data_IF_049654902189
#
_entry.id   IF_049654902189
#
_cell.length_a   1.000
_cell.length_b   1.000
_cell.length_c   1.000
_cell.angle_alpha   90.00
_cell.angle_beta   90.00
_cell.angle_gamma   90.00
#
_symmetry.space_group_name_H-M   'P 1'
#
loop_
_entity.id
_entity.type
_entity.pdbx_description
1 polymer ?
#
# COMPACT_ATOMS: atom_id res chain seq x y z
N UNK A 1 4.53 -20.99 4.36
CA UNK A 1 3.85 -19.90 5.27
C UNK A 1 2.34 -20.11 4.14
N UNK A 2 1.56 -20.40 4.86
CA UNK A 2 -0.21 -20.56 4.16
C UNK A 2 -0.85 -19.07 3.86
N UNK A 3 -1.60 -18.73 4.12
CA UNK A 3 -2.88 -17.85 3.98
C UNK A 3 -3.23 -17.52 5.25
N UNK A 4 -3.44 -18.93 5.87
CA UNK A 4 -3.59 -18.38 7.30
C UNK A 4 -2.43 -18.28 8.31
N UNK A 5 -1.34 -18.39 7.88
CA UNK A 5 0.06 -18.29 8.59
C UNK A 5 0.12 -16.56 8.39
N UNK A 6 -0.16 -15.78 7.78
CA UNK A 6 -0.32 -14.28 7.67
C UNK A 6 -1.21 -13.90 8.04
N UNK A 7 -2.81 -14.78 7.82
CA UNK A 7 -4.09 -14.03 8.58
C UNK A 7 -3.55 -14.22 10.40
N UNK A 8 -3.04 -15.11 10.91
CA UNK A 8 -2.93 -15.06 12.30
C UNK A 8 -1.45 -13.89 12.67
N UNK A 9 -0.58 -13.76 11.94
CA UNK A 9 0.43 -12.92 11.67
C UNK A 9 0.04 -11.01 11.96
N UNK A 10 -1.12 -10.94 11.31
CA UNK A 10 -1.72 -9.82 10.75
C UNK A 10 -2.73 -9.21 11.90
N UNK A 11 -3.24 -10.60 12.52
CA UNK A 11 -3.89 -10.16 13.39
C UNK A 11 -3.31 -9.39 14.69
N UNK A 12 -2.39 -10.46 15.06
CA UNK A 12 -1.05 -10.23 16.31
C UNK A 12 -0.54 -8.76 16.12
N UNK A 13 -0.31 -8.26 14.76
CA UNK A 13 0.08 -7.07 14.69
C UNK A 13 -1.33 -6.43 14.84
N UNK A 14 -2.32 -6.24 14.31
CA UNK A 14 -3.67 -5.56 14.81
C UNK A 14 -3.79 -5.17 16.34
N UNK A 15 -3.13 -5.74 17.40
CA UNK A 15 -3.52 -5.68 18.81
C UNK A 15 -2.40 -4.52 19.32
N UNK A 16 -2.22 -3.56 18.65
CA UNK A 16 -1.15 -2.46 19.10
C UNK A 16 -2.11 -1.50 18.79
N UNK A 17 -1.34 -0.46 19.48
CA UNK A 17 -2.51 1.26 19.45
C UNK A 17 -2.18 1.33 17.46
N UNK A 18 -1.36 1.31 17.12
CA UNK A 18 -1.25 1.67 15.40
C UNK A 18 -0.23 0.96 15.02
N UNK A 19 -1.04 0.08 14.00
CA UNK A 19 0.18 -0.52 12.71
C UNK A 19 -0.14 -0.33 11.72
N UNK A 20 1.20 -0.45 10.66
CA UNK A 20 1.19 -0.33 9.72
C UNK A 20 2.23 -1.86 9.14
N UNK A 21 1.34 -2.43 8.34
CA UNK A 21 1.25 -3.79 7.40
C UNK A 21 1.96 -3.44 5.91
N UNK A 22 3.14 -3.79 5.83
CA UNK A 22 3.60 -3.21 4.20
C UNK A 22 3.53 -4.70 3.46
N UNK A 23 3.02 -4.38 2.33
CA UNK A 23 2.76 -6.11 1.30
C UNK A 23 3.54 -5.25 0.26
N UNK A 24 4.64 -5.82 -0.11
CA UNK A 24 5.63 -5.86 -1.76
C UNK A 24 5.74 -6.66 -2.58
N UNK A 25 5.89 -6.44 -3.56
CA UNK A 25 5.85 -7.71 -4.68
C UNK A 25 5.96 -6.91 -6.35
N UNK A 26 6.54 -7.94 -7.35
CA UNK A 26 6.46 -7.14 -8.57
C UNK A 26 5.68 -6.69 -9.18
N UNK A 27 5.46 -6.18 -10.03
CA UNK A 27 4.09 -6.05 -10.72
C UNK A 27 3.53 -6.93 -11.29
N UNK A 28 2.44 -7.65 -11.09
CA UNK A 28 1.50 -8.54 -11.52
C UNK A 28 1.54 -9.81 -10.34
N UNK A 29 2.06 -9.50 -9.23
CA UNK A 29 2.67 -10.51 -8.39
C UNK A 29 1.58 -10.98 -7.75
N UNK A 30 0.28 -10.17 -7.40
CA UNK A 30 -0.94 -10.74 -7.08
C UNK A 30 -1.14 -9.99 -5.19
N UNK A 31 0.49 -8.84 -5.24
CA UNK A 31 0.11 -8.62 -3.72
C UNK A 31 -1.61 -7.14 -3.32
N UNK A 32 -1.83 -7.03 -4.77
CA UNK A 32 -3.66 -6.67 -4.31
C UNK A 32 -4.25 -7.23 -4.08
N UNK A 33 -4.34 -8.42 -4.53
CA UNK A 33 -5.67 -9.27 -4.12
C UNK A 33 -5.20 -10.03 -2.56
N UNK A 34 -3.77 -10.19 -2.51
CA UNK A 34 -3.26 -10.59 -1.00
C UNK A 34 -3.83 -9.52 0.11
N UNK A 35 -3.83 -8.48 -0.66
CA UNK A 35 -3.77 -7.34 0.68
C UNK A 35 -5.14 -7.16 0.77
N UNK A 36 -5.92 -7.09 0.05
CA UNK A 36 -7.52 -7.02 0.08
C UNK A 36 -8.04 -8.42 0.56
N UNK A 37 -7.71 -9.75 0.46
CA UNK A 37 -7.88 -10.95 1.32
C UNK A 37 -7.69 -10.76 2.63
N UNK A 38 -6.57 -10.18 3.25
CA UNK A 38 -5.94 -9.97 4.76
C UNK A 38 -6.92 -9.49 5.16
N UNK A 39 -7.23 -8.12 4.36
CA UNK A 39 -7.44 -7.02 4.69
C UNK A 39 -9.14 -7.68 5.22
N UNK A 40 -9.87 -8.28 4.39
CA UNK A 40 -11.43 -8.66 4.50
C UNK A 40 -11.38 -9.59 5.61
N UNK A 41 -10.26 -10.05 6.25
CA UNK A 41 -9.82 -11.38 7.89
C UNK A 41 -10.04 -10.62 8.54
N UNK A 42 -9.31 -9.25 8.56
CA UNK A 42 -8.92 -8.69 9.99
C UNK A 42 -10.27 -7.87 10.07
N UNK A 43 -11.35 -8.25 9.00
CA UNK A 43 -12.07 -6.89 9.50
C UNK A 43 -12.41 -5.56 9.16
N UNK A 44 -13.69 -4.98 9.62
CA UNK A 44 -13.83 -3.74 9.41
C UNK A 44 -12.58 -2.64 9.92
N UNK A 45 -12.01 -2.90 10.95
CA UNK A 45 -11.16 -1.82 11.72
C UNK A 45 -9.49 -1.81 11.09
N UNK A 46 -9.55 -2.26 9.83
CA UNK A 46 -8.58 -2.56 9.12
C UNK A 46 -8.30 -1.54 7.18
N UNK A 47 -7.74 -0.76 7.53
CA UNK A 47 -7.59 0.00 6.54
C UNK A 47 -7.14 -1.21 5.12
N UNK A 48 -7.33 -0.43 4.38
CA UNK A 48 -6.10 -1.12 3.27
C UNK A 48 -5.96 0.66 1.91
N UNK A 49 -4.36 0.32 2.29
CA UNK A 49 -4.21 1.71 1.76
C UNK A 49 -3.15 2.26 0.25
N UNK A 50 -3.66 1.50 -1.12
CA UNK A 50 -2.99 1.43 -1.82
C UNK A 50 -1.94 2.48 -2.15
N UNK A 51 -0.68 2.25 -2.48
CA UNK A 51 0.57 3.03 -3.11
C UNK A 51 0.39 3.78 -4.37
N UNK A 52 -0.47 3.00 -5.07
CA UNK A 52 -0.83 3.44 -6.41
C UNK A 52 -1.40 4.61 -6.42
N UNK A 53 -2.96 5.06 -5.51
CA UNK A 53 -2.85 6.24 -5.38
C UNK A 53 -2.69 7.38 -5.24
N UNK A 54 -1.40 7.16 -5.08
CA UNK A 54 -0.33 8.38 -4.46
C UNK A 54 0.55 8.79 -5.81
N UNK A 55 0.42 8.11 -7.03
CA UNK A 55 1.11 8.86 -8.31
C UNK A 55 1.06 9.92 -8.45
N UNK A 56 2.21 10.80 -8.96
CA UNK A 56 1.92 12.21 -9.32
C UNK A 56 0.79 12.76 -10.38
N UNK A 57 0.11 13.45 -10.77
CA UNK A 57 -0.65 13.55 -11.43
C UNK A 57 0.21 13.80 -12.99
N UNK A 58 -0.24 12.95 -14.08
CA UNK A 58 0.49 13.05 -15.07
C UNK A 58 0.48 14.47 -15.76
N UNK A 59 0.20 15.34 -15.66
CA UNK A 59 0.36 17.00 -15.59
C UNK A 59 1.53 17.27 -14.75
N UNK A 60 1.80 16.23 -14.02
CA UNK A 60 3.14 16.66 -13.14
C UNK A 60 3.83 15.98 -13.17
N UNK A 61 4.13 15.04 -13.51
CA UNK A 61 4.88 13.84 -14.46
C UNK A 61 5.52 14.95 -15.76
N UNK A 62 4.72 14.92 -16.57
CA UNK A 62 5.19 15.64 -17.88
C UNK A 62 5.88 17.09 -17.68
N UNK A 63 5.61 18.07 -16.50
CA UNK A 63 6.41 19.03 -15.86
C UNK A 63 7.51 18.77 -15.73
N UNK A 64 7.55 17.63 -14.67
CA UNK A 64 9.09 17.47 -14.47
C UNK A 64 9.56 16.85 -15.18
N UNK A 65 8.96 16.14 -16.21
CA UNK A 65 10.06 15.13 -17.14
C UNK A 65 10.39 13.98 -16.73
N UNK A 66 9.45 13.29 -16.45
CA UNK A 66 9.27 12.15 -15.49
C UNK A 66 8.48 11.23 -16.13
N UNK A 67 7.28 11.36 -17.30
CA UNK A 67 6.53 10.96 -17.87
C UNK A 67 6.44 9.15 -18.28
N UNK A 68 7.98 9.14 -18.99
CA UNK A 68 8.61 7.76 -19.22
C UNK A 68 8.96 6.62 -18.28
N UNK A 69 8.99 6.91 -16.56
CA UNK A 69 9.58 6.57 -15.26
C UNK A 69 7.66 6.10 -14.45
N UNK A 70 6.86 6.49 -14.87
CA UNK A 70 5.70 6.58 -14.19
C UNK A 70 5.89 4.90 -13.40
N UNK A 71 5.81 4.94 -12.11
CA UNK A 71 5.90 3.96 -11.27
C UNK A 71 7.67 4.00 -10.55
N UNK A 72 8.06 4.55 -10.72
CA UNK A 72 9.64 4.55 -10.45
C UNK A 72 9.79 5.64 -9.05
N UNK A 73 10.47 5.01 -7.87
CA UNK A 73 10.32 6.20 -6.60
C UNK A 73 9.35 7.53 -6.82
N UNK A 74 10.37 8.38 -7.38
CA UNK A 74 10.43 9.69 -7.80
C UNK A 74 8.82 10.08 -8.44
N UNK A 75 8.19 9.32 -8.80
CA UNK A 75 6.95 9.49 -9.39
C UNK A 75 5.60 9.53 -8.77
N UNK A 76 5.94 9.57 -6.93
CA UNK A 76 4.52 9.29 -6.47
C UNK A 76 4.74 10.50 -5.42
N UNK A 77 3.80 11.08 -4.85
CA UNK A 77 3.84 12.12 -3.81
C UNK A 77 3.62 10.89 -2.25
N UNK A 78 5.24 10.83 -2.13
CA UNK A 78 5.48 10.15 -0.92
C UNK A 78 4.89 10.93 0.57
N UNK A 79 4.82 12.57 0.38
CA UNK A 79 4.25 13.35 1.11
C UNK A 79 3.27 13.13 1.77
N UNK A 80 2.42 13.00 0.52
CA UNK A 80 0.64 12.89 0.48
C UNK A 80 0.71 11.59 1.02
N UNK A 81 1.29 10.28 1.05
CA UNK A 81 1.09 8.69 1.47
C UNK A 81 1.63 8.96 3.04
N UNK A 82 2.67 9.70 3.21
CA UNK A 82 3.09 9.79 4.87
C UNK A 82 1.73 10.41 5.74
N UNK A 83 1.02 11.53 4.83
CA UNK A 83 0.34 12.42 5.56
C UNK A 83 -1.18 11.78 6.27
N UNK A 84 -1.17 11.11 4.73
CA UNK A 84 -2.67 9.86 5.21
C UNK A 84 -2.38 9.16 6.40
N UNK A 85 -0.81 8.41 6.39
CA UNK A 85 -0.76 7.60 6.92
C UNK A 85 -0.67 7.77 8.84
N UNK A 86 -0.22 8.99 9.03
CA UNK A 86 -0.37 9.92 10.53
C UNK A 86 -1.91 10.22 10.90
N UNK A 87 -3.18 10.58 10.14
CA UNK A 87 -4.12 10.71 10.66
C UNK A 87 -4.81 9.25 11.06
#
# INVERSE_FOLDING_TARGET
>A
MTFDDLVARARVLATGPRAVLGIVGSPGSGKSTLAAAVAGELGPDVAHVPMDGFHLADVELARLGRADRKGAPDTFDAAGYVALLRR
#
